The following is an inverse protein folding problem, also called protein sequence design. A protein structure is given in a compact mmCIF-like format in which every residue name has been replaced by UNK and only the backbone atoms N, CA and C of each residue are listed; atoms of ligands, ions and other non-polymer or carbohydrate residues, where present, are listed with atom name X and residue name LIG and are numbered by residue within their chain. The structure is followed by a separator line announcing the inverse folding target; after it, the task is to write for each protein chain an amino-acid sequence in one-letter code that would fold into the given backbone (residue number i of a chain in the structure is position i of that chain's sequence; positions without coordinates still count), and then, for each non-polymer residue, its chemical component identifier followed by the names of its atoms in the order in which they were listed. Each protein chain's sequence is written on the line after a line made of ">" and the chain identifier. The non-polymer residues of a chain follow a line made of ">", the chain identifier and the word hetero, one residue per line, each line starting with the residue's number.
data_IF_270985603207
#
_entry.id   IF_270985603207
#
_cell.length_a   1.000
_cell.length_b   1.000
_cell.length_c   1.000
_cell.angle_alpha   90.00
_cell.angle_beta   90.00
_cell.angle_gamma   90.00
#
_symmetry.space_group_name_H-M   'P 1'
#
loop_
_entity.id
_entity.type
_entity.pdbx_description
1 polymer ?
#
# COMPACT_ATOMS: atom_id res chain seq x y z
N UNK A 1 15.03 -19.24 -7.89
CA UNK A 1 14.68 -18.39 -6.87
C UNK A 1 15.69 -17.76 -6.05
N UNK A 2 16.42 -16.57 -5.52
CA UNK A 2 17.49 -16.31 -4.88
C UNK A 2 16.71 -15.43 -3.24
N UNK A 3 17.31 -15.83 -2.29
CA UNK A 3 16.71 -15.37 -1.17
C UNK A 3 16.69 -14.05 -1.10
N UNK A 4 17.25 -13.00 -1.44
CA UNK A 4 17.18 -11.61 -1.99
C UNK A 4 15.59 -11.39 -2.10
N UNK A 5 15.51 -11.83 -3.41
CA UNK A 5 14.29 -11.99 -4.22
C UNK A 5 13.20 -11.85 -3.33
N UNK A 6 13.18 -13.32 -2.93
CA UNK A 6 12.23 -13.73 -1.73
C UNK A 6 11.46 -12.43 -1.18
N UNK A 7 13.04 -12.11 -0.63
CA UNK A 7 12.50 -10.97 0.94
C UNK A 7 12.11 -9.31 0.05
N UNK A 8 12.56 -9.36 -1.53
CA UNK A 8 12.06 -8.02 -1.72
C UNK A 8 10.86 -8.37 -2.19
N UNK A 9 10.02 -9.01 -2.98
CA UNK A 9 8.73 -9.58 -3.14
C UNK A 9 7.86 -9.79 -1.76
N UNK A 10 8.52 -10.10 -0.58
CA UNK A 10 7.55 -10.53 0.49
C UNK A 10 7.07 -8.95 1.14
N UNK A 11 8.61 -8.45 1.18
CA UNK A 11 8.57 -6.66 1.89
C UNK A 11 7.19 -6.25 1.19
N UNK A 12 7.41 -5.72 -0.48
CA UNK A 12 6.38 -5.00 -0.92
C UNK A 12 4.94 -5.58 -0.82
N UNK A 13 4.87 -7.01 -1.19
CA UNK A 13 3.56 -7.57 -0.69
C UNK A 13 2.96 -7.39 0.85
N UNK A 14 3.79 -7.45 1.85
CA UNK A 14 3.44 -7.22 3.21
C UNK A 14 3.18 -5.15 3.49
N UNK A 15 4.15 -4.65 2.38
CA UNK A 15 3.47 -2.51 2.60
C UNK A 15 2.61 -2.72 2.37
N UNK A 16 1.82 -3.71 1.05
CA UNK A 16 1.01 -3.15 0.28
C UNK A 16 -0.33 -3.84 0.86
N UNK A 17 -0.32 -5.14 1.64
CA UNK A 17 -1.54 -5.73 2.51
C UNK A 17 -1.29 -5.02 4.10
N UNK A 18 -1.75 -3.61 4.29
CA UNK A 18 -1.93 -3.43 5.75
C UNK A 18 -2.98 -3.00 5.58
N UNK A 19 -3.30 -2.13 6.72
CA UNK A 19 -4.93 -1.58 7.00
C UNK A 19 -5.56 -1.25 6.18
N UNK A 20 -5.00 -0.46 5.36
CA UNK A 20 -5.58 0.45 4.16
C UNK A 20 -5.98 -0.37 3.22
N UNK A 21 -5.45 -1.48 2.78
CA UNK A 21 -5.71 -2.38 1.82
C UNK A 21 -6.69 -3.34 2.13
N UNK A 22 -7.24 -3.64 3.26
CA UNK A 22 -8.09 -4.46 3.83
C UNK A 22 -9.84 -3.27 3.71
N UNK A 23 -9.45 -2.45 4.31
CA UNK A 23 -10.34 -0.75 4.77
C UNK A 23 -10.93 -0.36 3.64
N UNK A 24 -10.19 -0.45 2.46
CA UNK A 24 -10.64 0.16 1.21
C UNK A 24 -11.46 -1.15 0.38
N UNK A 25 -10.55 -2.09 0.59
CA UNK A 25 -11.12 -3.07 -0.51
C UNK A 25 -12.49 -3.40 0.26
N UNK A 26 -12.92 -2.98 1.33
CA UNK A 26 -14.34 -3.66 1.71
C UNK A 26 -15.31 -2.10 1.72
N UNK A 27 -14.71 -1.12 1.93
CA UNK A 27 -15.72 0.34 1.48
C UNK A 27 -15.97 0.25 0.35
N UNK A 28 -15.20 0.39 -0.60
CA UNK A 28 -15.36 0.28 -1.76
C UNK A 28 -16.27 -1.34 -2.58
N UNK A 29 -16.29 -2.38 -1.75
CA UNK A 29 -17.08 -3.48 -2.38
C UNK A 29 -18.47 -3.35 -1.75
N UNK A 30 -18.72 -2.80 -0.53
CA UNK A 30 -19.65 -2.13 0.03
C UNK A 30 -20.51 -1.04 -0.44
N UNK A 31 -20.01 -0.22 -1.40
CA UNK A 31 -20.16 1.17 -1.99
C UNK A 31 -20.54 0.28 -3.72
N UNK A 32 -19.86 -0.17 -4.30
CA UNK A 32 -19.56 -0.41 -6.12
C UNK A 32 -20.23 -1.69 -5.51
N UNK A 33 -20.73 -2.71 -5.23
CA UNK A 33 -20.62 -4.09 -5.26
C UNK A 33 -19.72 -4.88 -6.01
N UNK A 34 -20.47 -5.68 -7.28
CA UNK A 34 -20.13 -6.33 -8.28
C UNK A 34 -19.29 -5.26 -9.42
N UNK A 35 -19.62 -3.95 -9.20
CA UNK A 35 -19.03 -3.34 -10.48
C UNK A 35 -17.32 -2.80 -9.66
N UNK A 36 -17.10 -3.33 -8.07
CA UNK A 36 -15.75 -2.92 -7.69
C UNK A 36 -14.29 -3.99 -8.59
N UNK A 37 -15.35 -4.98 -9.35
CA UNK A 37 -14.15 -5.76 -9.91
C UNK A 37 -13.43 -5.32 -11.04
N UNK A 38 -14.35 -4.62 -11.96
CA UNK A 38 -13.93 -3.72 -12.63
C UNK A 38 -12.17 -2.55 -12.34
N UNK A 39 -12.78 -2.06 -11.00
CA UNK A 39 -11.72 -1.20 -10.29
C UNK A 39 -10.26 -1.86 -9.85
N UNK A 40 -10.56 -3.17 -9.57
CA UNK A 40 -9.85 -3.98 -8.95
C UNK A 40 -8.78 -4.62 -10.28
N UNK A 41 -9.29 -5.02 -11.44
CA UNK A 41 -8.74 -5.61 -12.83
C UNK A 41 -7.53 -4.62 -13.03
N UNK A 42 -7.97 -2.91 -13.29
CA UNK A 42 -7.56 -1.70 -14.00
C UNK A 42 -6.56 -1.65 -13.15
N UNK A 43 -6.51 -1.86 -11.91
CA UNK A 43 -5.27 -1.50 -10.61
C UNK A 43 -4.62 -2.44 -10.84
N UNK A 44 -4.95 -3.49 -11.30
CA UNK A 44 -3.40 -4.47 -11.07
C UNK A 44 -2.78 -4.35 -12.25
N UNK A 45 -3.69 -3.92 -13.53
CA UNK A 45 -2.83 -3.75 -15.02
C UNK A 45 -1.79 -2.73 -14.86
N UNK A 46 -2.77 -1.35 -14.42
CA UNK A 46 -1.81 0.02 -13.88
C UNK A 46 -0.62 -0.59 -13.65
N UNK A 47 -0.92 -1.04 -11.79
CA UNK A 47 0.54 -1.34 -10.73
C UNK A 47 1.62 -2.26 -10.88
N UNK A 48 1.02 -3.53 -12.20
CA UNK A 48 1.94 -4.41 -13.23
C UNK A 48 2.71 -3.40 -13.79
N UNK A 49 2.47 -2.83 -14.77
CA UNK A 49 2.69 -1.89 -15.53
C UNK A 49 4.38 -0.83 -15.12
N UNK A 50 3.36 -0.19 -14.27
CA UNK A 50 4.27 1.31 -13.76
C UNK A 50 5.42 0.30 -12.94
N UNK A 51 5.41 -0.73 -12.06
CA UNK A 51 6.08 -1.36 -10.88
C UNK A 51 7.05 -2.21 -11.88
N UNK A 52 6.86 -2.49 -13.15
CA UNK A 52 8.07 -3.33 -13.95
C UNK A 52 9.01 -2.63 -14.40
N UNK A 53 8.26 -0.94 -14.62
CA UNK A 53 9.21 -0.10 -15.31
C UNK A 53 10.19 0.73 -13.77
N UNK A 54 9.76 0.79 -12.65
CA UNK A 54 10.32 1.13 -12.08
C UNK A 54 11.36 0.37 -10.87
N UNK A 55 10.72 -0.36 -11.44
CA UNK A 55 11.68 -1.89 -10.42
C UNK A 55 13.05 -2.16 -11.28
N UNK A 56 12.45 -2.05 -13.03
CA UNK A 56 13.81 -2.38 -13.97
C UNK A 56 14.83 -1.09 -14.01
N UNK A 57 14.14 0.15 -14.70
CA UNK A 57 15.01 1.28 -14.12
C UNK A 57 16.43 1.33 -12.67
N UNK A 58 15.28 1.18 -11.77
CA UNK A 58 16.17 1.40 -10.14
C UNK A 58 16.98 0.24 -10.14
N UNK A 59 16.82 -1.22 -11.03
CA UNK A 59 17.55 -2.22 -10.43
C UNK A 59 18.56 -2.56 -11.65
N UNK A 60 18.47 -2.10 -12.78
CA UNK A 60 19.39 -1.66 -13.93
C UNK A 60 20.41 -0.72 -13.87
N UNK A 61 20.16 0.44 -13.29
CA UNK A 61 20.95 1.34 -13.11
C UNK A 61 21.31 1.75 -11.89
N UNK A 62 21.63 0.81 -11.13
CA UNK A 62 22.29 0.54 -9.27
C UNK A 62 21.63 1.87 -8.81
N UNK A 63 20.82 3.06 -8.61
CA UNK A 63 20.79 3.60 -7.93
C UNK A 63 19.22 4.32 -7.80
N UNK A 64 18.99 4.81 -6.37
CA UNK A 64 17.56 4.61 -5.45
C UNK A 64 17.06 6.16 -6.90
N UNK A 65 16.06 5.93 -6.57
CA UNK A 65 14.83 6.86 -7.29
C UNK A 65 15.29 8.26 -7.39
N UNK A 66 15.35 9.02 -6.07
CA UNK A 66 15.91 10.32 -5.64
C UNK A 66 17.42 10.60 -6.51
N UNK A 67 18.09 9.74 -6.12
CA UNK A 67 19.31 9.71 -7.05
C UNK A 67 19.21 10.40 -8.59
N UNK A 68 18.49 9.23 -9.11
CA UNK A 68 17.93 9.76 -10.44
C UNK A 68 17.31 10.61 -10.90
N UNK A 69 16.30 11.06 -9.89
CA UNK A 69 15.71 12.34 -10.28
C UNK A 69 16.60 13.71 -9.97
N UNK A 70 17.55 13.78 -9.36
CA UNK A 70 18.81 14.80 -9.05
C UNK A 70 19.62 15.01 -10.31
N UNK A 71 20.39 13.77 -10.81
CA UNK A 71 20.66 13.61 -12.29
C UNK A 71 20.10 13.49 -13.55
N UNK A 72 18.78 13.87 -13.07
CA UNK A 72 17.68 14.14 -14.34
C UNK A 72 17.73 15.81 -14.44
N UNK A 73 17.71 16.00 -13.32
CA UNK A 73 17.59 17.72 -12.61
C UNK A 73 18.45 18.10 -11.26
N UNK A 74 19.10 19.00 -11.16
CA UNK A 74 19.45 19.50 -10.08
C UNK A 74 18.38 19.90 -8.95
N UNK A 75 18.34 19.01 -8.15
CA UNK A 75 17.01 19.23 -7.18
C UNK A 75 15.79 18.59 -6.96
N UNK A 76 15.80 18.32 -8.40
CA UNK A 76 14.41 17.25 -8.42
C UNK A 76 13.96 16.08 -7.78
N UNK A 77 15.42 15.15 -7.58
CA UNK A 77 15.41 14.10 -6.16
C UNK A 77 15.26 14.37 -4.62
N UNK A 78 15.65 15.54 -4.50
CA UNK A 78 14.75 15.95 -3.00
C UNK A 78 12.99 16.45 -3.00
N UNK A 79 12.80 17.53 -4.72
CA UNK A 79 11.27 17.48 -4.51
C UNK A 79 10.63 16.14 -4.58
N UNK A 80 11.22 15.02 -5.39
CA UNK A 80 10.29 13.59 -5.11
C UNK A 80 10.50 12.86 -3.79
N UNK A 81 11.55 12.90 -3.13
CA UNK A 81 12.22 12.63 -1.80
C UNK A 81 10.93 13.77 -0.51
N UNK A 82 10.46 14.45 -1.06
CA UNK A 82 9.70 15.61 -0.09
C UNK A 82 7.72 15.02 -0.01
N UNK A 83 8.24 14.53 -1.71
CA UNK A 83 6.23 14.04 -1.99
C UNK A 83 6.05 12.50 -1.28
N UNK A 84 7.51 11.91 -1.31
CA UNK A 84 7.37 10.21 -0.51
C UNK A 84 7.58 10.67 0.67
N UNK A 85 7.81 11.23 1.51
CA UNK A 85 7.64 11.89 3.06
C UNK A 85 6.52 11.97 3.33
N UNK A 86 5.48 12.67 2.32
CA UNK A 86 4.58 13.53 2.95
C UNK A 86 3.20 12.55 3.00
N UNK A 87 3.44 11.57 1.64
CA UNK A 87 2.87 10.41 1.17
C UNK A 87 2.94 9.06 2.27
N UNK A 88 4.35 9.32 2.67
CA UNK A 88 4.35 8.14 3.56
C UNK A 88 3.93 8.85 4.97
N UNK A 89 3.81 9.89 5.59
CA UNK A 89 3.60 10.74 6.36
C UNK A 89 1.96 10.36 6.58
N UNK A 90 1.08 10.44 5.56
CA UNK A 90 -0.21 10.39 5.56
C UNK A 90 -0.76 8.96 5.53
N UNK A 91 0.14 7.78 4.86
CA UNK A 91 -0.09 6.42 5.05
C UNK A 91 -0.07 5.75 6.14
N UNK A 92 0.73 6.90 6.78
CA UNK A 92 1.23 6.25 8.71
C UNK A 92 0.41 7.27 9.62
N UNK A 93 -0.19 8.08 8.94
CA UNK A 93 -1.72 8.24 10.20
C UNK A 93 -2.94 7.41 9.74
N UNK A 94 -2.93 6.97 8.62
CA UNK A 94 -3.66 6.06 7.87
C UNK A 94 -3.15 4.80 9.11
N UNK A 95 -2.27 4.11 9.13
CA UNK A 95 -2.12 2.52 9.37
C UNK A 95 -2.02 2.88 11.07
N UNK A 96 -1.99 4.00 11.69
CA UNK A 96 -2.30 4.32 13.27
C UNK A 96 -3.72 3.84 13.24
N UNK A 97 -4.23 4.62 12.33
CA UNK A 97 -5.90 4.64 12.53
C UNK A 97 -6.57 2.98 12.33
N UNK A 98 -5.94 2.06 11.45
CA UNK A 98 -6.22 0.88 11.23
C UNK A 98 -5.64 -0.24 12.36
N UNK A 99 -4.67 0.42 13.10
CA UNK A 99 -4.04 -0.34 14.79
C UNK A 99 -5.14 -0.07 15.33
N UNK A 100 -5.80 1.14 15.50
CA UNK A 100 -7.39 1.69 16.39
C UNK A 100 -8.34 1.03 16.28
N UNK A 101 -8.65 0.42 14.36
CA UNK A 101 -9.62 -0.30 14.24
C UNK A 101 -9.57 -1.66 14.72
N UNK A 102 -8.24 -2.40 14.67
CA UNK A 102 -7.96 -3.65 15.02
C UNK A 102 -8.35 -3.74 16.97
N UNK A 103 -8.37 -2.90 17.27
CA UNK A 103 -7.99 -3.17 18.92
C UNK A 103 -9.53 -2.68 18.88
N UNK A 104 -10.10 -2.14 18.47
CA UNK A 104 -11.84 -1.94 18.43
C UNK A 104 -12.55 -3.10 18.30
N UNK A 105 -12.21 -4.18 17.28
CA UNK A 105 -12.61 -4.92 16.62
C UNK A 105 -12.08 -6.16 17.79
N UNK A 106 -11.00 -6.43 18.14
CA UNK A 106 -10.19 -7.09 19.06
C UNK A 106 -10.67 -7.13 20.93
N UNK A 107 -10.62 -5.69 21.06
CA UNK A 107 -11.23 -5.47 22.46
C UNK A 107 -12.36 -4.76 22.69
N UNK A 108 -13.10 -4.07 21.69
CA UNK A 108 -13.81 -3.13 22.33
C UNK A 108 -13.29 -1.62 22.59
N UNK A 109 -11.97 -1.65 22.28
CA UNK A 109 -11.47 0.14 22.83
C UNK A 109 -11.21 0.95 21.30
N UNK A 110 -11.79 2.37 22.12
CA UNK A 110 -12.22 3.55 21.21
C UNK A 110 -10.99 3.30 20.27
N UNK A 111 -10.95 3.18 18.91
CA UNK A 111 -10.14 3.72 17.91
C UNK A 111 -9.11 4.79 18.20
N UNK A 112 -9.75 5.85 18.81
CA UNK A 112 -8.39 6.95 19.18
C UNK A 112 -7.41 6.32 20.11
N UNK A 113 -8.14 5.79 21.17
CA UNK A 113 -6.69 5.27 22.39
C UNK A 113 -6.17 3.97 22.04
N UNK A 114 -7.15 3.04 20.93
CA UNK A 114 -6.36 2.01 20.92
C UNK A 114 -5.36 2.36 19.67
N UNK A 115 -5.20 3.16 18.80
CA UNK A 115 -4.33 3.36 17.79
C UNK A 115 -3.41 4.20 18.06
N UNK A 116 -3.77 5.05 19.35
CA UNK A 116 -2.40 5.64 19.99
C UNK A 116 -1.51 5.17 20.81
N UNK A 117 -2.15 3.98 22.24
CA UNK A 117 -1.36 3.04 22.50
C UNK A 117 -0.51 1.73 21.40
N UNK A 118 -1.27 1.74 20.88
CA UNK A 118 -0.93 1.09 19.24
C UNK A 118 0.56 2.02 18.82
N UNK A 119 0.21 2.94 18.50
CA UNK A 119 1.90 3.69 18.23
C UNK A 119 2.82 4.00 19.28
N UNK A 120 2.85 3.54 20.55
CA UNK A 120 3.39 3.96 21.34
C UNK A 120 4.40 2.26 21.61
N UNK A 121 2.95 1.51 21.23
CA UNK A 121 3.82 -0.04 21.20
C UNK A 121 4.84 -0.39 20.33
N UNK A 122 4.76 0.26 18.96
CA UNK A 122 5.32 0.48 17.58
C UNK A 122 6.50 1.06 17.51
N UNK A 123 6.69 1.81 18.79
CA UNK A 123 8.17 2.88 19.18
C UNK A 123 8.60 1.69 19.45
N UNK A 124 7.97 1.11 20.93
CA UNK A 124 9.15 0.27 21.82
C UNK A 124 9.42 -0.92 20.89
N UNK A 125 8.83 -1.79 19.89
CA UNK A 125 8.96 -2.39 19.63
C UNK A 125 9.95 -1.92 18.56
N UNK A 126 10.41 -0.99 17.75
CA UNK A 126 11.27 -0.42 16.94
C UNK A 126 12.63 0.01 18.06
N UNK A 127 12.28 0.20 19.01
CA UNK A 127 13.52 0.25 19.82
C UNK A 127 14.37 -0.69 20.38
N UNK A 128 13.26 -1.65 20.49
CA UNK A 128 13.66 -3.17 20.87
C UNK A 128 14.24 -4.05 19.99
N UNK A 129 15.66 -4.49 19.50
CA UNK A 129 16.16 -5.20 17.95
C UNK A 129 15.76 -6.76 18.52
N UNK A 130 15.41 -7.20 19.67
CA UNK A 130 14.73 -8.59 19.80
C UNK A 130 13.36 -8.58 19.53
N UNK A 131 12.40 -7.86 19.84
CA UNK A 131 11.09 -7.46 19.89
C UNK A 131 11.02 -7.54 18.26
N UNK A 132 11.69 -6.84 17.22
CA UNK A 132 11.53 -6.62 15.46
C UNK A 132 11.29 -8.37 15.38
N UNK A 133 12.35 -8.95 15.40
CA UNK A 133 12.43 -10.31 14.57
C UNK A 133 11.38 -11.22 15.65
N UNK A 134 10.54 -11.24 16.81
CA UNK A 134 9.54 -12.09 17.46
C UNK A 134 8.39 -11.13 16.18
N UNK A 135 8.00 -9.63 16.42
CA UNK A 135 7.06 -9.64 15.66
C UNK A 135 6.99 -10.33 13.99
N UNK A 136 8.34 -9.84 13.48
CA UNK A 136 8.01 -10.35 11.93
C UNK A 136 8.09 -11.79 11.54
N UNK A 137 8.22 -12.67 12.74
CA UNK A 137 6.87 -14.10 12.59
C UNK A 137 5.86 -13.99 13.07
N UNK A 138 5.29 -13.44 13.81
CA UNK A 138 4.06 -13.34 14.59
C UNK A 138 2.95 -12.61 13.57
N UNK A 139 4.15 -11.55 12.43
CA UNK A 139 3.02 -11.03 11.35
C UNK A 139 3.00 -12.65 10.61
N UNK A 140 3.68 -13.16 9.94
CA UNK A 140 3.65 -14.30 8.81
C UNK A 140 3.04 -15.00 8.80
N UNK A 141 2.72 -15.53 10.58
CA UNK A 141 1.42 -16.74 10.65
C UNK A 141 0.13 -16.25 11.03
N UNK A 142 0.29 -14.91 11.43
CA UNK A 142 -1.09 -13.47 11.01
C UNK A 142 -1.43 -13.73 10.48
N UNK A 143 -0.86 -13.19 9.14
CA UNK A 143 -0.74 -13.04 7.69
C UNK A 143 -1.62 -14.30 6.66
N UNK A 144 -0.91 -15.55 7.63
CA UNK A 144 -1.74 -16.91 6.79
C UNK A 144 -3.07 -17.22 7.49
N UNK A 145 -2.86 -16.48 8.44
CA UNK A 145 -4.35 -16.88 9.56
C UNK A 145 -5.22 -16.20 8.45
N UNK A 146 -5.11 -14.89 8.48
CA UNK A 146 -6.00 -13.68 7.54
C UNK A 146 -6.43 -14.54 6.06
N UNK A 147 -5.43 -14.63 5.58
CA UNK A 147 -6.28 -15.46 4.31
C UNK A 147 -6.77 -16.67 4.64
N UNK A 148 -6.38 -17.20 5.18
CA UNK A 148 -7.47 -19.10 5.37
C UNK A 148 -8.70 -18.26 6.19
N UNK A 149 -8.78 -17.15 6.91
CA UNK A 149 -9.67 -16.73 7.51
C UNK A 149 -10.65 -16.26 6.35
N UNK A 150 -10.08 -15.41 5.11
CA UNK A 150 -10.69 -14.65 4.23
C UNK A 150 -11.06 -15.90 3.43
N UNK A 151 -10.21 -16.53 2.92
CA UNK A 151 -10.76 -17.39 2.00
C UNK A 151 -11.84 -18.33 2.26
N UNK A 152 -11.97 -18.80 3.74
CA UNK A 152 -13.07 -19.48 4.28
C UNK A 152 -14.69 -18.58 3.96
N UNK A 153 -14.40 -17.27 4.42
CA UNK A 153 -15.54 -17.00 4.24
C UNK A 153 -15.95 -16.30 2.80
N UNK A 154 -14.76 -16.24 1.88
CA UNK A 154 -15.45 -16.49 0.18
C UNK A 154 -15.97 -17.31 0.10
N UNK A 155 -15.73 -18.45 0.47
CA UNK A 155 -15.86 -19.45 -0.33
C UNK A 155 -17.83 -20.26 1.00
N UNK A 156 -17.53 -19.18 2.05
CA UNK A 156 -19.30 -19.46 2.64
C UNK A 156 -19.75 -18.54 2.43
N UNK A 157 -19.62 -17.22 2.30
CA UNK A 157 -20.90 -16.24 2.14
C UNK A 157 -21.49 -16.39 0.71
N UNK A 158 -21.20 -17.26 -0.56
CA UNK A 158 -21.99 -17.60 -1.91
C UNK A 158 -21.94 -16.44 -2.65
N UNK A 159 -20.87 -15.80 -2.63
CA UNK A 159 -20.47 -14.47 -3.77
C UNK A 159 -21.04 -14.91 -5.20
N UNK A 160 -21.76 -13.48 -5.34
CA UNK A 160 -22.05 -13.69 -7.09
C UNK A 160 -21.01 -13.73 -8.11
N UNK A 161 -20.39 -14.72 -8.04
CA UNK A 161 -18.87 -14.97 -8.84
C UNK A 161 -19.00 -14.61 -10.64
N UNK A 162 -20.28 -14.60 -10.89
CA UNK A 162 -20.83 -14.79 -12.21
C UNK A 162 -20.93 -13.33 -12.69
N UNK A 163 -21.53 -12.50 -11.60
CA UNK A 163 -21.68 -11.12 -11.49
C UNK A 163 -20.21 -10.22 -11.68
N UNK A 164 -19.83 -10.83 -10.62
CA UNK A 164 -18.32 -10.11 -10.53
C UNK A 164 -17.43 -10.07 -11.80
N UNK A 165 -17.31 -11.63 -12.08
CA UNK A 165 -16.64 -11.69 -13.49
C UNK A 165 -17.01 -10.74 -14.81
N UNK A 166 -18.41 -11.01 -14.94
CA UNK A 166 -19.13 -10.11 -15.84
C UNK A 166 -18.93 -8.42 -15.74
N UNK A 167 -18.57 -8.04 -14.27
CA UNK A 167 -18.41 -6.64 -13.84
C UNK A 167 -17.36 -6.37 -14.32
N UNK A 168 -15.88 -6.96 -14.65
CA UNK A 168 -14.74 -6.86 -14.47
C UNK A 168 -14.69 -6.57 -16.00
N UNK A 169 -15.47 -6.52 -17.26
CA UNK A 169 -15.17 -5.65 -18.65
C UNK A 169 -15.87 -5.21 -19.00
N UNK A 170 -17.63 -5.24 -18.22
CA UNK A 170 -18.79 -4.31 -18.56
C UNK A 170 -19.37 -4.14 -16.73
N UNK A 171 -18.79 -3.32 -15.64
CA UNK A 171 -18.78 -2.64 -14.91
C UNK A 171 -20.31 -1.61 -15.32
N UNK A 172 -21.65 -1.43 -13.82
CA UNK A 172 -22.51 -0.95 -13.76
C UNK A 172 -22.17 0.42 -13.40
N UNK A 173 -21.34 0.60 -12.77
CA UNK A 173 -20.71 1.97 -12.63
C UNK A 173 -18.96 2.04 -12.52
N UNK A 174 -18.55 3.01 -13.10
CA UNK A 174 -16.77 3.08 -12.79
C UNK A 174 -16.57 4.45 -11.52
N UNK A 175 -16.21 4.00 -11.02
CA UNK A 175 -15.36 4.92 -9.88
C UNK A 175 -14.20 5.14 -9.80
N UNK A 176 -13.84 6.40 -10.35
CA UNK A 176 -12.31 6.74 -10.77
C UNK A 176 -11.48 7.16 -9.10
N UNK A 177 -12.30 7.62 -8.09
CA UNK A 177 -11.74 7.40 -6.42
C UNK A 177 -11.02 6.02 -6.41
N UNK A 178 -12.49 5.32 -6.59
CA UNK A 178 -11.70 3.61 -5.87
C UNK A 178 -10.51 3.51 -7.03
N UNK A 179 -10.30 3.24 -8.14
CA UNK A 179 -9.19 2.85 -8.91
C UNK A 179 -7.93 3.54 -8.51
N UNK A 180 -7.97 5.15 -8.17
CA UNK A 180 -6.77 5.27 -7.69
C UNK A 180 -6.56 5.80 -6.11
N UNK A 181 -7.35 5.16 -6.03
CA UNK A 181 -7.16 4.18 -4.51
C UNK A 181 -6.52 3.34 -3.82
N UNK A 182 -7.19 2.47 -4.63
CA UNK A 182 -6.35 1.18 -4.96
C UNK A 182 -4.95 0.98 -5.88
N UNK A 183 -4.51 2.13 -6.48
CA UNK A 183 -3.53 2.10 -7.35
C UNK A 183 -2.12 2.77 -6.03
N UNK A 184 -3.04 3.67 -5.53
CA UNK A 184 -2.40 4.85 -4.29
C UNK A 184 -1.85 3.45 -3.33
N UNK A 185 -2.93 2.71 -2.68
CA UNK A 185 -2.67 2.17 -1.61
C UNK A 185 -1.57 0.68 -2.11
N UNK A 186 -1.78 0.20 -3.18
CA UNK A 186 -0.84 -0.65 -3.94
C UNK A 186 0.37 -0.21 -4.05
N UNK A 187 0.79 1.03 -4.90
CA UNK A 187 2.21 0.81 -5.10
C UNK A 187 2.74 2.61 -4.63
N UNK A 188 1.30 3.33 -4.24
CA UNK A 188 1.19 4.65 -4.02
C UNK A 188 2.57 4.96 -3.34
N UNK A 189 3.55 6.34 -3.25
CA UNK A 189 4.08 6.55 -1.75
C UNK A 189 5.75 6.46 -2.30
N UNK A 190 5.70 5.17 -1.29
CA UNK A 190 7.37 4.88 -0.86
C UNK A 190 6.97 3.08 -1.42
N UNK A 191 6.05 2.67 -1.56
CA UNK A 191 5.71 1.26 -1.46
C UNK A 191 6.23 0.75 -2.86
N UNK A 192 6.07 1.47 -3.87
CA UNK A 192 6.50 1.13 -5.26
C UNK A 192 8.23 0.72 -5.29
N UNK A 193 9.13 2.03 -4.70
CA UNK A 193 10.29 2.05 -4.18
C UNK A 193 10.87 0.80 -3.68
N UNK A 194 10.05 0.53 -2.26
CA UNK A 194 10.88 0.18 -1.42
C UNK A 194 11.37 -1.50 -1.42
N UNK A 195 10.62 -2.17 -2.59
CA UNK A 195 11.23 -3.44 -3.03
C UNK A 195 12.26 -3.57 -3.75
N UNK A 196 12.30 -2.62 -4.82
CA UNK A 196 13.22 -1.97 -5.76
C UNK A 196 14.76 -1.73 -4.76
N UNK A 197 14.78 -0.56 -3.50
CA UNK A 197 16.14 -0.27 -2.73
C UNK A 197 16.28 -1.48 -2.16
N UNK A 198 15.49 -2.45 -1.94
CA UNK A 198 15.70 -3.87 -1.08
C UNK A 198 16.49 -4.65 -1.87
N UNK A 199 16.39 -4.60 -3.22
CA UNK A 199 17.26 -5.34 -4.10
C UNK A 199 18.50 -5.09 -4.41
N UNK A 200 18.52 -3.23 -4.42
CA UNK A 200 19.38 -2.70 -4.41
C UNK A 200 20.47 -3.07 -2.98
N UNK A 201 20.03 -2.70 -2.27
CA UNK A 201 20.87 -2.81 -0.84
C UNK A 201 20.69 -4.07 -0.71
N UNK A 202 20.34 -5.19 -1.32
CA UNK A 202 21.03 -6.94 -1.28
C UNK A 202 21.96 -7.01 -2.57
N UNK A 203 22.43 -6.03 -2.99
CA UNK A 203 23.44 -6.41 -4.16
C UNK A 203 23.15 -6.77 -5.37
N UNK A 204 21.34 -6.97 -6.38
CA UNK A 204 21.13 -7.14 -6.80
C UNK A 204 20.74 -5.99 -7.93
N UNK A 205 21.26 -6.15 -8.53
CA UNK A 205 21.81 -4.82 -9.56
C UNK A 205 21.97 -5.11 -11.34
N UNK A 206 22.22 -4.05 -12.19
CA UNK A 206 22.84 -4.35 -13.23
C UNK A 206 22.17 -5.21 -14.20
N UNK A 207 22.14 -4.68 -15.46
CA UNK A 207 21.65 -5.91 -16.57
C UNK A 207 21.77 -7.19 -16.78
N UNK A 208 21.89 -8.01 -16.03
CA UNK A 208 22.38 -9.62 -15.82
C UNK A 208 21.25 -9.57 -15.24
N UNK A 209 20.51 -8.67 -14.03
CA UNK A 209 19.44 -9.19 -13.48
C UNK A 209 18.22 -8.92 -13.78
N UNK A 210 18.18 -8.29 -14.82
CA UNK A 210 16.35 -8.03 -15.66
C UNK A 210 15.37 -9.11 -15.40
N UNK A 211 15.79 -10.19 -15.53
CA UNK A 211 14.68 -11.12 -15.54
C UNK A 211 14.31 -11.51 -13.68
N UNK A 212 15.22 -11.24 -12.93
CA UNK A 212 14.90 -11.39 -11.76
C UNK A 212 14.19 -10.15 -11.01
N UNK A 213 14.57 -9.14 -11.28
CA UNK A 213 14.16 -7.82 -11.04
C UNK A 213 12.25 -8.05 -11.81
N UNK A 214 12.28 -8.59 -13.05
CA UNK A 214 10.97 -8.10 -13.67
C UNK A 214 10.41 -9.21 -12.52
N UNK A 215 10.54 -10.78 -12.47
CA UNK A 215 9.71 -11.89 -11.66
C UNK A 215 9.36 -10.85 -10.75
N UNK A 216 10.60 -10.59 -10.03
CA UNK A 216 10.13 -10.23 -8.65
C UNK A 216 9.26 -9.11 -8.51
N UNK A 217 9.20 -7.89 -9.33
CA UNK A 217 8.20 -6.93 -9.88
C UNK A 217 6.70 -6.97 -9.82
N UNK A 218 6.59 -8.16 -10.98
CA UNK A 218 4.72 -8.83 -11.05
C UNK A 218 4.10 -9.82 -10.31
N UNK A 219 5.26 -10.51 -9.57
CA UNK A 219 4.59 -11.71 -8.68
C UNK A 219 4.28 -10.85 -7.48
N UNK A 220 4.94 -9.61 -6.98
CA UNK A 220 4.63 -8.99 -5.50
C UNK A 220 2.98 -8.85 -6.07
N UNK A 221 3.19 -8.07 -7.31
CA UNK A 221 1.51 -7.62 -7.57
C UNK A 221 0.66 -8.72 -7.78
N UNK A 222 1.22 -9.40 -8.62
CA UNK A 222 -0.65 -10.51 -9.11
C UNK A 222 -0.65 -11.14 -6.98
N UNK A 223 0.51 -11.83 -5.96
CA UNK A 223 0.19 -12.00 -5.17
C UNK A 223 -0.64 -11.34 -4.11
N UNK A 224 -0.56 -9.84 -4.49
CA UNK A 224 -1.16 -8.76 -3.82
C UNK A 224 -2.78 -8.38 -4.58
N UNK A 225 -2.73 -8.97 -5.75
CA UNK A 225 -4.08 -8.86 -6.26
C UNK A 225 -4.77 -10.07 -6.18
N UNK A 226 -4.22 -11.18 -6.25
CA UNK A 226 -5.27 -12.37 -5.63
C UNK A 226 -5.66 -12.36 -4.16
N UNK A 227 -5.20 -11.46 -3.79
CA UNK A 227 -5.54 -11.15 -2.17
C UNK A 227 -6.50 -10.28 -2.11
N UNK A 228 -6.19 -9.35 -2.59
CA UNK A 228 -7.92 -8.37 -2.90
C UNK A 228 -8.80 -8.93 -3.34
N UNK A 229 -8.70 -10.40 -4.73
CA UNK A 229 -9.80 -10.92 -5.04
C UNK A 229 -10.38 -11.62 -3.95
N UNK A 230 -9.78 -12.32 -3.04
CA UNK A 230 -10.04 -13.21 -2.41
C UNK A 230 -11.53 -12.24 -1.42
N UNK A 231 -10.47 -11.13 -0.73
CA UNK A 231 -11.14 -10.27 0.36
C UNK A 231 -12.32 -9.62 -0.33
N UNK A 232 -12.15 -9.35 -1.82
CA UNK A 232 -13.21 -8.73 -2.54
C UNK A 232 -14.31 -9.70 -2.38
N UNK A 233 -14.67 -11.00 -3.00
CA UNK A 233 -15.41 -12.18 -2.72
C UNK A 233 -15.78 -12.48 -1.51
N UNK A 234 -15.06 -12.71 -0.49
CA UNK A 234 -15.64 -12.82 0.66
C UNK A 234 -16.57 -11.85 1.48
N UNK A 235 -16.15 -9.94 0.90
CA UNK A 235 -17.52 -8.86 1.32
C UNK A 235 -18.30 -8.96 0.94
N UNK A 236 -18.09 -9.52 -0.92
CA UNK A 236 -19.17 -9.38 -1.62
C UNK A 236 -20.33 -10.22 -1.49
N UNK A 237 -20.01 -11.68 -1.13
CA UNK A 237 -20.89 -12.58 -0.73
C UNK A 237 -21.73 -12.02 0.50
N UNK A 238 -20.97 -12.04 1.66
CA UNK A 238 -21.47 -11.25 2.89
C UNK A 238 -22.34 -10.11 2.95
N UNK A 239 -22.47 -8.91 2.11
CA UNK A 239 -23.10 -7.76 1.48
C UNK A 239 -24.37 -8.40 0.48
N UNK A 240 -24.17 -9.02 -0.60
CA UNK A 240 -24.63 -9.37 -1.43
C UNK A 240 -26.00 -10.70 -0.72
N UNK A 241 -25.47 -11.31 0.29
CA UNK A 241 -26.65 -12.14 1.20
C UNK A 241 -27.65 -10.82 2.53
N UNK A 242 -27.16 -9.56 2.06
CA UNK A 242 -28.08 -8.57 2.66
C UNK A 242 -27.89 -8.25 4.10
N UNK A 243 -26.47 -8.56 4.27
CA UNK A 243 -26.01 -8.11 5.43
C UNK A 243 -25.62 -6.62 5.38
N UNK A 244 -26.32 -5.53 6.47
CA UNK A 244 -25.87 -4.26 6.65
C UNK A 244 -24.40 -4.34 7.89
N UNK A 245 -23.25 -3.85 6.94
CA UNK A 245 -21.99 -3.29 7.50
C UNK A 245 -22.48 -2.14 8.70
N UNK A 246 -21.47 -2.39 9.92
CA UNK A 246 -20.88 -1.14 10.50
C UNK A 246 -19.83 0.08 9.98
N UNK A 247 -20.55 0.71 9.76
CA UNK A 247 -19.87 1.95 8.80
C UNK A 247 -18.45 2.48 9.54
N UNK A 248 -18.61 2.37 10.80
CA UNK A 248 -17.38 2.69 11.36
C UNK A 248 -16.09 1.57 10.81
N UNK A 249 -17.15 0.50 11.41
CA UNK A 249 -15.50 -0.94 11.16
C UNK A 249 -16.57 -1.45 9.65
N UNK A 250 -16.69 -1.82 8.71
CA UNK A 250 -17.61 -2.27 8.01
C UNK A 250 -16.34 -3.57 7.71
N UNK A 251 -15.02 -3.65 7.72
CA UNK A 251 -14.34 -4.99 7.40
C UNK A 251 -14.38 -5.81 9.01
N UNK A 252 -14.53 -5.29 10.15
CA UNK A 252 -14.57 -6.20 11.01
C UNK A 252 -16.15 -6.93 11.45
N UNK A 253 -17.14 -6.05 10.93
CA UNK A 253 -18.46 -6.20 10.55
C UNK A 253 -18.57 -7.75 9.73
N UNK A 254 -18.07 -7.40 8.65
CA UNK A 254 -18.27 -8.65 7.61
C UNK A 254 -17.69 -9.78 8.53
N UNK A 255 -16.75 -9.71 8.69
CA UNK A 255 -15.78 -10.97 9.57
C UNK A 255 -16.48 -11.40 11.10
N UNK A 256 -17.75 -10.48 11.34
CA UNK A 256 -18.13 -10.84 12.75
C UNK A 256 -19.77 -11.20 12.06
N UNK A 257 -20.60 -11.14 11.20
CA UNK A 257 -21.50 -11.93 10.25
C UNK A 257 -21.50 -12.90 9.85
N UNK A 258 -19.84 -13.17 9.08
CA UNK A 258 -19.39 -14.34 8.36
C UNK A 258 -18.76 -16.07 9.34
N UNK A 259 -18.22 -15.51 10.59
CA UNK A 259 -17.87 -16.37 11.21
C UNK A 259 -17.84 -15.87 12.56
N UNK A 260 -18.96 -15.36 13.41
CA UNK A 260 -19.31 -14.64 14.65
C UNK A 260 -18.12 -13.92 15.31
N UNK A 261 -18.69 -13.98 16.54
CA UNK A 261 -17.72 -13.51 17.49
C UNK A 261 -16.03 -13.90 17.55
N UNK A 262 -15.71 -14.89 17.41
CA UNK A 262 -14.64 -15.19 17.34
C UNK A 262 -13.93 -14.58 15.85
N UNK A 263 -14.78 -14.92 14.65
CA UNK A 263 -14.29 -14.01 13.53
C UNK A 263 -13.93 -12.58 13.82
N UNK A 264 -14.55 -12.25 14.81
CA UNK A 264 -14.15 -10.35 14.49
C UNK A 264 -13.01 -10.76 15.78
N UNK A 265 -12.70 -10.99 16.50
CA UNK A 265 -11.44 -11.11 17.70
C UNK A 265 -10.58 -11.60 16.78
N UNK A 266 -10.13 -12.62 15.69
CA UNK A 266 -8.96 -12.98 15.23
C UNK A 266 -9.14 -11.97 14.17
N UNK A 267 -10.13 -11.21 13.52
CA UNK A 267 -9.87 -10.27 12.21
C UNK A 267 -9.45 -9.18 12.94
N UNK A 268 -9.65 -8.63 14.36
CA UNK A 268 -9.36 -7.51 14.97
C UNK A 268 -7.60 -8.03 15.18
N UNK A 269 -6.93 -9.07 15.49
CA UNK A 269 -6.00 -9.28 15.87
C UNK A 269 -4.97 -9.21 15.10
N UNK A 270 -5.31 -9.28 13.49
CA UNK A 270 -4.68 -9.64 12.02
C UNK A 270 -4.59 -8.27 11.88
N UNK A 271 -5.43 -7.33 11.79
CA UNK A 271 -5.91 -6.18 11.37
C UNK A 271 -4.70 -5.58 12.20
N UNK A 272 -4.70 -5.54 13.56
CA UNK A 272 -3.66 -4.89 14.78
C UNK A 272 -2.05 -4.70 14.19
N UNK A 273 -1.66 -5.90 13.93
CA UNK A 273 -0.65 -6.76 13.86
C UNK A 273 -0.48 -5.94 12.34
N UNK A 274 -0.93 -6.23 11.49
CA UNK A 274 -0.64 -5.77 10.30
C UNK A 274 -0.38 -4.59 10.50
N UNK A 275 -1.14 -3.45 10.93
CA UNK A 275 -1.07 -2.15 10.89
C UNK A 275 0.09 -1.79 11.91
N UNK A 276 0.40 -2.04 12.95
CA UNK A 276 1.98 -2.18 13.93
C UNK A 276 3.22 -2.09 13.00
N UNK A 277 3.42 -3.55 12.25
CA UNK A 277 4.11 -3.77 11.37
C UNK A 277 4.14 -2.29 10.28
N UNK A 278 3.22 -2.09 9.71
CA UNK A 278 3.40 -1.08 8.49
C UNK A 278 3.35 0.22 9.11
N UNK A 279 2.79 0.71 10.22
CA UNK A 279 3.52 1.65 10.97
C UNK A 279 5.04 2.39 11.46
N UNK A 280 5.45 0.66 11.96
CA UNK A 280 7.12 0.79 11.64
C UNK A 280 7.96 0.67 10.59
N UNK A 281 7.07 -0.13 9.30
CA UNK A 281 7.81 -0.13 8.31
C UNK A 281 8.06 1.11 7.08
N UNK A 282 6.71 1.80 7.77
CA UNK A 282 6.43 2.84 6.58
C UNK A 282 7.05 4.30 7.39
N UNK A 283 7.23 4.08 8.83
CA UNK A 283 8.17 4.86 9.42
C UNK A 283 9.70 5.36 8.94
N UNK A 284 9.86 4.41 8.79
CA UNK A 284 11.64 3.76 8.91
C UNK A 284 11.66 3.93 7.31
N UNK A 285 11.09 3.42 6.42
CA UNK A 285 11.13 3.73 4.88
C UNK A 285 10.85 5.01 4.72
N UNK A 286 9.81 6.26 4.72
CA UNK A 286 10.13 6.86 4.90
C UNK A 286 11.23 8.49 5.32
N UNK A 287 11.71 7.74 6.80
CA UNK A 287 12.97 8.39 7.14
C UNK A 287 13.85 8.10 6.11
N UNK A 288 14.21 6.96 5.64
CA UNK A 288 15.51 6.51 4.96
C UNK A 288 15.34 7.34 3.40
N UNK A 289 14.25 7.70 3.05
CA UNK A 289 14.27 8.98 2.05
C UNK A 289 14.90 10.04 2.34
N UNK A 290 15.13 10.39 3.66
CA UNK A 290 15.79 11.84 4.54
C UNK A 290 17.17 11.56 4.51
N UNK A 291 17.34 10.69 4.86
CA UNK A 291 18.62 10.16 5.74
C UNK A 291 19.49 9.21 4.60
N UNK A 292 21.19 9.37 4.83
CA UNK A 292 22.32 8.50 4.23
C UNK A 292 22.10 7.02 5.10
N UNK A 293 22.65 6.30 4.62
CA UNK A 293 22.77 5.29 5.43
C UNK A 293 24.24 5.20 6.16
N UNK A 294 25.54 5.79 5.06
CA UNK A 294 26.69 6.16 5.54
C UNK A 294 26.98 7.62 6.27
N UNK A 295 26.13 8.26 6.41
CA UNK A 295 26.16 9.49 7.09
C UNK A 295 25.64 9.82 8.31
N UNK A 296 24.27 9.21 8.46
CA UNK A 296 23.59 9.28 9.08
C UNK A 296 23.52 8.74 10.56
N UNK A 297 24.00 9.32 11.87
CA UNK A 297 24.11 8.19 12.58
C UNK A 297 22.73 7.20 13.15
N UNK A 298 22.87 5.84 13.82
CA UNK A 298 22.36 4.73 13.98
C UNK A 298 20.90 5.41 14.67
N UNK A 299 21.71 6.32 15.80
CA UNK A 299 20.94 6.91 16.82
C UNK A 299 19.93 8.10 16.63
N UNK A 300 20.61 8.64 15.51
CA UNK A 300 19.58 10.12 14.97
C UNK A 300 18.45 9.39 13.94
N UNK A 301 18.77 8.12 13.09
CA UNK A 301 17.93 7.76 12.42
C UNK A 301 16.79 7.15 13.32
N UNK A 302 17.29 6.09 14.26
CA UNK A 302 16.30 5.65 15.30
C UNK A 302 15.26 7.34 16.11
N UNK A 303 15.85 8.26 16.36
CA UNK A 303 14.78 9.08 16.87
C UNK A 303 14.05 9.93 16.11
N UNK A 304 14.52 9.89 14.97
CA UNK A 304 13.57 10.63 13.18
C UNK A 304 12.42 9.47 13.58
N UNK A 305 12.60 8.15 12.94
CA UNK A 305 11.60 7.22 13.05
C UNK A 305 10.55 7.66 13.92
N UNK A 306 11.18 7.70 15.41
CA UNK A 306 10.51 7.33 16.59
C UNK A 306 9.27 8.49 16.74
N UNK A 307 10.31 10.05 16.02
CA UNK A 307 9.61 11.35 16.48
C UNK A 307 8.74 11.35 14.85
N UNK A 308 8.78 10.34 14.21
CA UNK A 308 8.04 10.53 12.84
C UNK A 308 6.42 9.46 13.30
N UNK A 309 6.68 8.67 14.23
CA UNK A 309 5.45 7.67 14.61
C UNK A 309 4.81 8.59 15.58
N UNK A 310 5.59 9.44 16.81
CA UNK A 310 4.66 10.39 17.29
C UNK A 310 4.24 11.58 16.43
N UNK A 311 4.80 12.19 15.58
CA UNK A 311 4.15 13.22 14.80
C UNK A 311 2.76 12.84 14.36
N UNK A 312 3.14 11.51 13.35
CA UNK A 312 1.51 11.18 12.75
C UNK A 312 0.56 10.66 13.76
N UNK A 313 0.75 9.86 15.05
CA UNK A 313 -0.08 9.68 15.84
C UNK A 313 -0.66 10.69 16.80
N UNK A 314 0.27 12.23 16.76
CA UNK A 314 -0.80 13.74 16.73
C UNK A 314 -1.48 14.18 16.13
N UNK A 315 -1.08 13.96 14.83
CA UNK A 315 -1.91 14.63 13.78
C UNK A 315 -3.10 13.39 13.18
N UNK A 316 -3.23 12.00 14.33
CA UNK A 316 -4.46 11.33 14.26
C UNK A 316 -5.29 11.61 14.93
N UNK A 317 -4.98 12.06 15.91
CA UNK A 317 -5.63 12.71 17.04
C UNK A 317 -6.33 13.48 16.89
N UNK A 318 -5.85 14.41 16.64
CA UNK A 318 -5.93 16.15 16.07
C UNK A 318 -6.72 16.23 15.21
N UNK A 319 -6.95 15.37 13.92
CA UNK A 319 -7.81 15.37 12.68
C UNK A 319 -8.96 15.19 12.73
N UNK A 320 -9.61 13.95 13.83
CA UNK A 320 -10.62 13.58 14.11
C UNK A 320 -11.90 13.38 13.27
N UNK A 321 -11.22 12.50 11.56
CA UNK A 321 -11.60 12.10 11.23
C UNK A 321 -11.62 10.84 11.25
N UNK A 322 -13.02 9.92 10.51
CA UNK A 322 -13.20 8.74 10.74
C UNK A 322 -12.27 7.89 10.41
N UNK A 323 -11.49 6.34 11.23
CA UNK A 323 -10.88 6.06 10.90
C UNK A 323 -11.03 5.03 9.76
N UNK A 324 -11.58 4.78 8.94
CA UNK A 324 -11.85 4.45 7.43
C UNK A 324 -11.87 5.06 6.81
N UNK A 325 -12.32 6.96 7.07
CA UNK A 325 -12.28 7.32 6.00
C UNK A 325 -10.47 8.20 5.74
N UNK A 326 -9.73 8.00 7.12
CA UNK A 326 -8.33 8.54 6.72
C UNK A 326 -7.45 7.09 5.66
N UNK A 327 -7.92 5.86 5.89
CA UNK A 327 -7.51 4.59 5.32
C UNK A 327 -7.70 4.81 4.30
N UNK A 328 -8.69 5.84 3.53
CA UNK A 328 -9.08 5.25 2.13
C UNK A 328 -8.45 6.82 1.45
N UNK A 329 -8.53 8.10 2.77
CA UNK A 329 -8.11 9.12 2.12
C UNK A 329 -6.21 8.74 1.86
N UNK A 330 -5.71 7.61 2.52
CA UNK A 330 -4.01 7.44 2.59
C UNK A 330 -3.83 7.11 1.28
N UNK A 331 -4.91 6.22 0.97
CA UNK A 331 -4.47 5.40 -0.53
C UNK A 331 -5.35 6.95 -1.67
N UNK A 332 -6.10 7.10 -1.85
CA UNK A 332 -6.09 8.25 -2.75
C UNK A 332 -4.98 9.30 -3.22
N UNK A 333 -4.41 9.93 -1.54
CA UNK A 333 -3.87 10.51 -1.63
C UNK A 333 -2.51 10.02 -2.10
N UNK A 334 -1.57 8.81 -1.67
CA UNK A 334 -0.76 8.57 -2.49
C UNK A 334 -1.08 8.36 -3.81
N UNK A 335 -2.16 8.04 -4.16
CA UNK A 335 -2.10 7.83 -5.86
C UNK A 335 -2.19 9.17 -6.48
N UNK A 336 -2.92 10.16 -6.15
CA UNK A 336 -2.28 11.60 -6.65
C UNK A 336 -0.63 11.90 -6.56
N UNK A 337 -0.04 11.49 -5.64
CA UNK A 337 1.48 11.73 -5.89
C UNK A 337 1.90 11.13 -6.41
N UNK A 338 1.60 9.49 -6.86
CA UNK A 338 1.81 9.18 -8.01
C UNK A 338 2.83 9.47 -9.23
N UNK A 339 2.36 9.65 -9.80
CA UNK A 339 2.34 10.31 -11.46
C UNK A 339 3.93 11.25 -11.80
N UNK A 340 3.65 11.51 -10.56
CA UNK A 340 5.12 12.90 -10.22
C UNK A 340 6.53 12.03 -10.36
N UNK A 341 6.45 10.89 -9.01
CA UNK A 341 7.79 10.01 -9.13
C UNK A 341 8.12 9.33 -10.39
N UNK A 342 6.54 8.82 -10.64
CA UNK A 342 6.50 7.79 -12.13
C UNK A 342 7.34 8.39 -13.51
N UNK A 343 7.11 9.75 -13.08
CA UNK A 343 7.36 10.07 -14.76
C UNK A 343 8.57 10.51 -14.58
N UNK A 344 9.19 10.72 -13.38
CA UNK A 344 10.82 11.21 -13.36
C UNK A 344 11.37 9.81 -14.24
N UNK A 345 10.71 8.86 -13.54
CA UNK A 345 11.56 7.43 -13.71
C UNK A 345 11.44 6.93 -15.50
N UNK A 346 9.89 7.06 -15.88
CA UNK A 346 9.77 6.80 -17.29
C UNK A 346 11.15 7.63 -18.35
N UNK A 347 10.90 8.97 -17.96
CA UNK A 347 11.78 10.24 -18.28
C UNK A 347 13.45 9.03 -18.81
N UNK A 348 13.73 9.17 -17.28
CA UNK A 348 15.18 8.57 -17.13
C UNK A 348 15.53 7.19 -18.42
N UNK A 349 13.98 6.24 -18.65
CA UNK A 349 14.40 4.71 -19.07
C UNK A 349 14.45 5.41 -20.60
N UNK A 350 13.62 6.44 -21.17
CA UNK A 350 13.41 7.32 -22.23
C UNK A 350 14.70 8.15 -22.77
N UNK A 351 15.22 8.89 -21.66
CA UNK A 351 16.23 10.34 -22.71
C UNK A 351 17.80 9.73 -22.20
N UNK A 352 17.78 9.34 -20.80
CA UNK A 352 18.50 9.04 -20.33
C UNK A 352 19.32 7.63 -20.22
N UNK A 353 19.41 6.39 -21.50
CA UNK A 353 20.42 5.72 -21.68
C UNK A 353 21.34 5.33 -20.81
N UNK A 354 22.27 6.37 -20.79
CA UNK A 354 23.83 6.88 -20.19
C UNK A 354 23.11 6.42 -18.64
N UNK A 355 22.32 6.17 -17.62
CA UNK A 355 22.33 5.76 -16.39
C UNK A 355 21.96 4.45 -16.39
N UNK A 356 21.94 3.90 -17.29
CA UNK A 356 20.92 2.08 -17.12
C UNK A 356 22.31 1.23 -18.37
N UNK A 357 23.52 1.97 -17.55
CA UNK A 357 24.92 0.93 -18.36
C UNK A 357 24.72 0.64 -19.65
N UNK A 358 24.52 0.63 -20.80
CA UNK A 358 24.75 0.44 -21.96
C UNK A 358 23.15 -0.45 -21.97
N UNK A 359 22.16 -0.73 -21.21
CA UNK A 359 20.86 -1.52 -21.53
C UNK A 359 20.16 -1.20 -22.50
N UNK A 360 19.52 -1.72 -23.51
CA UNK A 360 18.51 -1.16 -24.17
C UNK A 360 17.06 -1.44 -23.99
N UNK A 361 16.60 -0.56 -23.23
CA UNK A 361 15.52 -0.75 -22.69
C UNK A 361 14.60 -1.30 -23.65
N UNK A 362 13.44 -1.82 -23.59
CA UNK A 362 12.15 -2.29 -24.66
C UNK A 362 11.40 -1.49 -24.60
N UNK A 363 11.15 -0.81 -25.86
CA UNK A 363 10.41 -0.15 -26.35
C UNK A 363 8.93 -0.57 -25.94
N UNK A 364 8.18 -1.58 -26.01
CA UNK A 364 6.88 -1.95 -25.67
C UNK A 364 6.77 -1.65 -24.14
N UNK A 365 7.53 -1.51 -23.53
CA UNK A 365 7.48 -1.27 -21.48
C UNK A 365 7.37 0.19 -21.64
N UNK A 366 8.54 0.80 -22.44
CA UNK A 366 8.35 1.97 -22.55
C UNK A 366 6.90 2.47 -23.01
N UNK A 367 6.38 1.96 -23.97
CA UNK A 367 4.86 2.43 -24.61
C UNK A 367 3.71 2.45 -23.27
N UNK A 368 3.83 0.77 -22.66
CA UNK A 368 3.09 0.45 -21.72
C UNK A 368 3.02 1.44 -20.52
N UNK A 369 4.29 1.67 -19.98
CA UNK A 369 4.84 2.40 -18.97
C UNK A 369 4.27 3.79 -18.77
N UNK A 370 4.24 4.62 -20.46
CA UNK A 370 3.84 6.01 -20.52
C UNK A 370 1.96 5.89 -20.69
N UNK A 371 1.82 4.69 -21.02
CA UNK A 371 0.32 4.66 -21.04
C UNK A 371 -0.40 4.50 -19.70
N UNK A 372 -0.04 4.09 -19.02
CA UNK A 372 -0.55 3.61 -17.59
C UNK A 372 0.01 5.02 -16.58
N UNK A 373 1.29 5.73 -17.48
CA UNK A 373 1.35 7.00 -16.32
C UNK A 373 0.37 7.56 -17.07
N UNK A 374 -0.33 7.99 -18.21
CA UNK A 374 -1.12 9.02 -18.30
C UNK A 374 -2.71 8.76 -17.98
N UNK A 375 -3.16 7.53 -17.68
CA UNK A 375 -3.88 6.56 -16.99
C UNK A 375 -3.62 7.10 -15.66
N UNK A 376 -2.77 7.11 -14.50
CA UNK A 376 -2.91 7.84 -13.60
C UNK A 376 -2.77 9.34 -13.43
N UNK A 377 -2.14 9.89 -14.14
CA UNK A 377 -2.69 11.34 -14.63
C UNK A 377 -3.95 11.84 -14.78
N UNK A 378 -4.66 11.02 -15.47
CA UNK A 378 -6.15 11.35 -15.60
C UNK A 378 -7.19 11.43 -13.97
N UNK A 379 -6.57 9.67 -13.61
CA UNK A 379 -7.06 9.26 -12.01
C UNK A 379 -6.62 10.53 -10.82
N UNK A 380 -5.81 10.73 -10.99
CA UNK A 380 -5.65 11.72 -9.93
C UNK A 380 -6.19 13.49 -10.11
N UNK A 381 -6.08 13.83 -11.50
CA UNK A 381 -6.71 15.01 -11.81
C UNK A 381 -8.36 14.62 -11.22
N UNK A 382 -8.71 14.08 -11.65
CA UNK A 382 -10.08 13.37 -11.43
C UNK A 382 -11.01 13.12 -10.06
N UNK A 383 -9.74 12.36 -9.56
CA UNK A 383 -9.33 12.81 -7.55
C UNK A 383 -9.37 13.52 -6.63
N UNK A 384 -8.78 14.37 -7.01
CA UNK A 384 -8.35 15.55 -5.76
C UNK A 384 -9.28 15.93 -4.93
N UNK A 385 -10.61 16.27 -5.75
CA UNK A 385 -12.10 16.50 -5.16
C UNK A 385 -12.75 15.90 -4.27
N UNK A 386 -12.73 14.83 -4.89
CA UNK A 386 -13.57 13.46 -3.90
C UNK A 386 -12.53 12.97 -2.75
N UNK A 387 -11.22 12.91 -3.00
CA UNK A 387 -10.04 12.42 -1.98
C UNK A 387 -10.19 13.52 -1.00
N UNK A 388 -10.51 14.73 -0.89
CA UNK A 388 -10.40 15.76 -0.10
C UNK A 388 -11.52 15.55 0.61
N UNK A 389 -12.54 15.49 -0.07
CA UNK A 389 -13.72 15.70 0.55
C UNK A 389 -14.01 14.14 1.70
N UNK A 390 -12.81 13.15 1.66
CA UNK A 390 -13.36 12.00 2.69
C UNK A 390 -12.83 13.02 4.08
N UNK A 391 -12.24 13.62 4.44
CA UNK A 391 -11.34 14.26 5.18
C UNK A 391 -11.28 15.92 5.55
N UNK A 392 -12.06 16.85 4.47
CA UNK A 392 -12.63 18.00 4.81
C UNK A 392 -14.10 18.45 4.38
N UNK A 393 -14.85 18.83 5.03
CA UNK A 393 -16.30 19.39 5.28
C UNK A 393 -15.75 20.36 3.66
N UNK A 394 -15.87 19.73 2.53
CA UNK A 394 -15.95 20.66 1.11
C UNK A 394 -17.24 21.26 1.52
N UNK A 395 -17.65 22.34 1.03
CA UNK A 395 -18.99 23.44 0.67
C UNK A 395 -19.17 22.67 -0.80
N UNK A 396 -20.92 22.16 -0.85
CA UNK A 396 -21.05 21.49 -1.91
C UNK A 396 -21.83 23.03 -3.44
#
# INVERSE_FOLDING_TARGET
>A
MTRSLLGAMFLMATSAIGPGFITQTTAFTVQLGAAFAFAIAISIVVDVALQLNVWRVIGVSGRRAQELGNLVAPGLGWVMAALLVVGGFVFNVGNISGAGLGTDAMLGVDPRVGGTISAAIAIGIFLSRRAGAAVDRSVVVLGLTMIALTTYIAFTSGPPVGLALRSVVLPEQISVLAITTLIGGTIGGYIVYAGAHRLLDAGVSGAGCVREIGLGSVTGILITGAMRVILFLAILGVVSGGAVLDADNAAASAFQQAAGEAGLRVFGLVLWAASITSVIGASYTTVSFITSRTRTPERTRTLLVCGFIALTTLVFVLVGAAPVALLVFAGAFNGLLLPMGIGVILWVATRRADLLDGYVYPRWLLVVGWAAWLVTLYLAANSVRPALALVLPLAE
#
